data_IF_430284246499
#
_entry.id   IF_430284246499
#
_cell.length_a   1.000
_cell.length_b   1.000
_cell.length_c   1.000
_cell.angle_alpha   90.00
_cell.angle_beta   90.00
_cell.angle_gamma   90.00
#
_symmetry.space_group_name_H-M   'P 1'
#
loop_
_entity.id
_entity.type
_entity.pdbx_description
1 polymer ?
#
# COMPACT_ATOMS: atom_id res chain seq x y z
N UNK A 1 12.76 -0.89 -14.11
CA UNK A 1 13.24 -1.94 -13.49
C UNK A 1 14.10 -2.95 -13.84
N UNK A 2 15.11 -3.02 -12.85
CA UNK A 2 16.70 -3.66 -13.45
C UNK A 2 15.90 -5.46 -13.37
N UNK A 3 16.30 -5.72 -14.61
CA UNK A 3 16.20 -6.95 -14.97
C UNK A 3 18.03 -7.28 -14.36
N UNK A 4 18.22 -7.82 -13.51
CA UNK A 4 19.47 -8.48 -13.19
C UNK A 4 19.72 -9.86 -12.91
N UNK A 5 18.27 -10.15 -12.08
CA UNK A 5 17.81 -11.64 -11.79
C UNK A 5 16.92 -12.06 -13.06
N UNK A 6 16.38 -13.60 -12.73
CA UNK A 6 15.94 -14.24 -13.82
C UNK A 6 14.48 -14.44 -13.02
N UNK A 7 13.58 -13.36 -13.59
CA UNK A 7 12.22 -13.13 -13.03
C UNK A 7 11.14 -13.96 -13.51
N UNK A 8 11.69 -15.15 -14.11
CA UNK A 8 10.67 -16.11 -14.22
C UNK A 8 11.54 -17.26 -14.15
N UNK A 9 11.84 -17.67 -13.22
CA UNK A 9 12.79 -18.80 -13.40
C UNK A 9 11.67 -19.70 -12.11
N UNK A 10 11.56 -19.23 -10.82
CA UNK A 10 10.45 -19.93 -9.68
C UNK A 10 11.83 -20.84 -9.31
N UNK A 11 13.34 -20.26 -9.41
CA UNK A 11 14.32 -21.64 -8.59
C UNK A 11 13.82 -21.41 -7.46
N UNK A 12 14.16 -22.45 -6.64
CA UNK A 12 14.32 -22.70 -5.11
C UNK A 12 16.28 -22.85 -4.91
N UNK A 13 16.21 -21.71 -4.09
CA UNK A 13 17.55 -21.88 -3.51
C UNK A 13 17.93 -21.39 -2.22
N UNK A 14 18.49 -22.32 -1.38
CA UNK A 14 18.51 -22.31 0.19
C UNK A 14 16.87 -21.58 0.71
N UNK A 15 16.11 -22.65 0.67
CA UNK A 15 14.81 -22.86 0.83
C UNK A 15 13.84 -21.33 0.84
N UNK A 16 14.41 -21.13 -0.32
CA UNK A 16 13.67 -19.44 -0.70
C UNK A 16 13.35 -19.87 -2.28
N UNK A 17 12.00 -19.53 -3.02
CA UNK A 17 11.64 -18.79 -4.28
C UNK A 17 11.68 -18.12 -4.70
N UNK A 18 12.58 -17.97 -5.81
CA UNK A 18 12.71 -16.55 -6.49
C UNK A 18 12.43 -16.38 -7.50
N UNK A 19 12.08 -15.52 -7.91
CA UNK A 19 10.80 -14.79 -9.30
C UNK A 19 10.35 -13.50 -8.71
N UNK A 20 9.82 -12.94 -9.65
CA UNK A 20 9.31 -11.94 -9.94
C UNK A 20 7.61 -11.93 -9.31
N UNK A 21 7.10 -10.95 -8.47
CA UNK A 21 6.17 -11.50 -7.65
C UNK A 21 5.90 -12.94 -6.86
N UNK A 22 7.05 -12.99 -6.13
CA UNK A 22 7.21 -14.30 -5.68
C UNK A 22 6.89 -13.69 -4.29
N UNK A 23 6.95 -12.46 -3.72
CA UNK A 23 6.47 -12.37 -2.56
C UNK A 23 5.53 -11.27 -3.04
N UNK A 24 5.35 -10.47 -3.97
CA UNK A 24 4.31 -9.21 -4.23
C UNK A 24 3.47 -9.78 -5.45
N UNK A 25 2.39 -10.40 -6.03
CA UNK A 25 1.77 -11.36 -4.16
C UNK A 25 1.68 -12.71 -4.78
N UNK A 26 2.64 -13.19 -5.90
CA UNK A 26 2.06 -15.05 -6.33
C UNK A 26 1.91 -15.99 -4.58
N UNK A 27 3.00 -15.41 -4.52
CA UNK A 27 2.42 -16.33 -2.81
C UNK A 27 1.32 -16.30 -2.03
N UNK A 28 0.55 -15.16 -2.02
CA UNK A 28 -0.42 -15.04 -1.46
C UNK A 28 -1.97 -14.99 -2.39
N UNK A 29 -1.94 -14.94 -3.64
CA UNK A 29 -2.14 -15.81 -4.83
C UNK A 29 -2.56 -17.36 -4.53
N UNK A 30 -1.14 -17.72 -4.60
CA UNK A 30 -1.20 -19.06 -4.49
C UNK A 30 -1.70 -19.75 -3.39
N UNK A 31 -1.64 -19.36 -1.99
CA UNK A 31 -2.47 -19.17 -0.88
C UNK A 31 -3.49 -19.28 -1.12
N UNK A 32 -4.66 -18.67 -1.34
CA UNK A 32 -6.07 -18.29 -1.80
C UNK A 32 -6.55 -19.47 -2.41
N UNK A 33 -5.79 -19.68 -3.52
CA UNK A 33 -6.08 -20.94 -4.55
C UNK A 33 -5.72 -22.50 -3.92
N UNK A 34 -4.91 -22.65 -3.01
CA UNK A 34 -4.94 -24.01 -1.87
C UNK A 34 -6.00 -23.69 -0.85
N UNK A 35 -6.40 -22.28 -0.29
CA UNK A 35 -7.26 -22.04 0.84
C UNK A 35 -8.59 -22.81 -0.15
N UNK A 36 -8.99 -22.02 -1.47
CA UNK A 36 -10.15 -22.68 -2.07
C UNK A 36 -10.29 -23.92 -2.09
N UNK A 37 -9.28 -24.76 -2.58
CA UNK A 37 -9.11 -26.42 -2.95
C UNK A 37 -9.13 -27.12 -2.08
N UNK A 38 -8.44 -26.72 -0.80
CA UNK A 38 -8.81 -27.48 0.51
C UNK A 38 -10.42 -27.42 1.11
N UNK A 39 -10.59 -25.97 1.34
CA UNK A 39 -11.92 -26.07 1.63
C UNK A 39 -13.19 -26.87 1.21
N UNK A 40 -12.68 -26.68 -0.67
CA UNK A 40 -13.65 -27.51 -0.98
C UNK A 40 -13.99 -29.16 -0.98
N UNK A 41 -13.01 -29.83 -0.58
CA UNK A 41 -12.90 -31.01 0.52
C UNK A 41 -13.54 -30.76 1.51
N UNK A 42 -14.02 -29.65 2.10
CA UNK A 42 -14.93 -29.80 3.85
C UNK A 42 -16.05 -29.21 3.61
N UNK A 43 -16.52 -29.03 2.20
CA UNK A 43 -17.91 -28.12 1.98
C UNK A 43 -18.96 -28.53 2.10
N UNK A 44 -19.10 -29.88 3.18
CA UNK A 44 -20.16 -30.32 3.62
C UNK A 44 -20.37 -30.01 4.96
N UNK A 45 -19.19 -29.22 5.62
CA UNK A 45 -19.18 -29.09 7.07
C UNK A 45 -19.60 -27.98 7.18
N UNK A 46 -19.82 -26.63 6.42
CA UNK A 46 -19.81 -25.40 6.78
C UNK A 46 -20.82 -25.16 5.69
N UNK A 47 -21.65 -24.03 6.78
CA UNK A 47 -23.23 -23.73 5.14
C UNK A 47 -22.66 -22.33 5.02
N UNK A 48 -21.51 -21.63 5.04
CA UNK A 48 -21.00 -20.57 4.44
C UNK A 48 -20.79 -20.46 3.16
N UNK A 49 -20.34 -19.43 2.08
CA UNK A 49 -19.68 -19.46 0.92
C UNK A 49 -18.30 -18.89 0.64
N UNK A 50 -17.54 -19.66 0.19
CA UNK A 50 -15.89 -19.05 0.20
C UNK A 50 -16.20 -18.69 -1.47
N UNK A 51 -15.83 -17.43 -1.63
CA UNK A 51 -15.58 -17.03 -2.65
C UNK A 51 -14.11 -16.47 -3.19
N UNK A 52 -13.37 -17.39 -4.15
CA UNK A 52 -12.33 -16.85 -4.36
C UNK A 52 -11.93 -15.45 -5.47
N UNK A 53 -11.44 -14.85 -5.68
CA UNK A 53 -11.33 -13.50 -6.39
C UNK A 53 -9.86 -13.57 -6.73
N UNK A 54 -9.31 -13.37 -8.24
CA UNK A 54 -7.92 -13.87 -8.83
C UNK A 54 -7.79 -12.28 -9.75
N UNK A 55 -7.49 -11.07 -9.95
CA UNK A 55 -6.94 -10.01 -10.39
C UNK A 55 -5.77 -9.90 -11.16
N UNK A 56 -5.90 -9.00 -11.82
CA UNK A 56 -4.59 -8.85 -12.64
C UNK A 56 -3.62 -7.44 -12.88
N UNK A 57 -4.67 -6.80 -12.16
CA UNK A 57 -4.30 -4.70 -12.47
C UNK A 57 -4.67 -4.29 -11.04
N UNK A 58 -4.47 -4.86 -10.18
CA UNK A 58 -4.09 -4.46 -8.69
C UNK A 58 -3.08 -3.55 -8.98
N UNK A 59 -1.77 -3.85 -9.19
CA UNK A 59 -0.38 -2.58 -9.05
C UNK A 59 -0.49 -1.72 -9.93
N UNK A 60 -1.80 -1.25 -10.70
CA UNK A 60 -2.60 0.09 -10.73
C UNK A 60 -3.16 0.48 -11.08
N UNK A 61 -4.09 0.29 -10.02
CA UNK A 61 -5.05 0.20 -9.59
C UNK A 61 -6.24 0.66 -10.46
N UNK A 62 -6.08 -0.57 -11.19
CA UNK A 62 -6.88 -0.50 -12.34
C UNK A 62 -8.33 -0.55 -12.36
N UNK A 63 -9.06 -0.61 -13.41
CA UNK A 63 -10.62 0.05 -12.90
C UNK A 63 -10.89 -1.88 -13.51
N UNK A 64 -10.45 -2.98 -14.02
CA UNK A 64 -10.85 -3.91 -14.72
C UNK A 64 -10.60 -5.26 -13.56
N UNK A 65 -10.32 -5.09 -12.75
CA UNK A 65 -9.78 -6.22 -11.47
C UNK A 65 -11.02 -6.20 -10.62
N UNK A 66 -10.40 -6.16 -9.24
CA UNK A 66 -11.91 -5.86 -8.22
C UNK A 66 -12.41 -4.93 -8.18
N UNK A 67 -12.37 -3.91 -9.31
CA UNK A 67 -13.45 -2.49 -9.13
C UNK A 67 -14.61 -2.86 -10.09
N UNK A 68 -14.29 -3.93 -11.03
CA UNK A 68 -14.97 -4.34 -12.23
C UNK A 68 -15.63 -5.19 -11.21
N UNK A 69 -15.22 -6.25 -10.51
CA UNK A 69 -16.11 -7.68 -9.89
C UNK A 69 -17.32 -6.87 -8.71
N UNK A 70 -16.65 -6.01 -8.49
CA UNK A 70 -17.46 -5.36 -7.36
C UNK A 70 -18.79 -4.95 -7.82
N UNK A 71 -18.89 -4.35 -8.96
CA UNK A 71 -19.73 -3.29 -9.75
C UNK A 71 -20.80 -4.64 -10.37
N UNK A 72 -19.91 -5.40 -10.62
CA UNK A 72 -20.57 -6.60 -11.91
C UNK A 72 -21.07 -8.19 -11.25
N UNK A 73 -20.14 -8.24 -10.22
CA UNK A 73 -20.06 -9.64 -9.65
C UNK A 73 -20.72 -9.22 -7.65
N UNK A 74 -21.71 -8.87 -7.70
CA UNK A 74 -21.72 -8.23 -6.28
C UNK A 74 -21.74 -9.58 -5.07
N UNK A 75 -21.61 -11.09 -5.38
CA UNK A 75 -21.55 -11.80 -4.65
C UNK A 75 -19.94 -12.01 -4.10
N UNK A 76 -19.02 -11.18 -4.77
CA UNK A 76 -17.30 -11.70 -4.64
C UNK A 76 -17.03 -10.67 -2.99
N UNK A 77 -18.55 -9.20 -2.89
CA UNK A 77 -18.00 -8.61 -1.29
C UNK A 77 -18.15 -9.43 -0.06
N UNK A 78 -19.41 -10.78 -0.55
CA UNK A 78 -19.09 -11.23 1.37
C UNK A 78 -19.51 -10.49 2.47
N UNK A 79 -18.94 -11.21 3.51
CA UNK A 79 -19.05 -10.46 5.04
C UNK A 79 -17.71 -10.62 5.09
N UNK A 80 -16.88 -10.66 4.81
CA UNK A 80 -15.42 -10.45 5.40
C UNK A 80 -14.34 -10.98 3.80
N UNK A 81 -13.18 -10.01 3.28
CA UNK A 81 -12.15 -10.22 3.11
C UNK A 81 -10.70 -10.65 3.56
N UNK A 82 -10.63 -11.89 3.28
CA UNK A 82 -8.73 -12.32 3.62
C UNK A 82 -7.96 -12.44 2.18
N UNK A 83 -7.26 -11.42 2.43
CA UNK A 83 -6.36 -10.76 1.49
C UNK A 83 -4.67 -11.37 1.51
N UNK A 84 -4.39 -11.98 0.41
CA UNK A 84 -2.95 -12.43 0.99
C UNK A 84 -1.38 -11.69 0.57
N UNK A 85 -1.80 -9.85 0.69
CA UNK A 85 -0.56 -9.26 0.24
C UNK A 85 0.47 -9.43 1.11
N UNK A 86 1.57 -9.07 0.86
CA UNK A 86 2.93 -9.42 2.08
C UNK A 86 2.46 -8.42 3.17
N UNK A 87 2.61 -8.98 3.95
CA UNK A 87 2.12 -8.20 5.44
C UNK A 87 3.10 -8.28 6.56
N UNK A 88 3.93 -9.51 6.18
CA UNK A 88 4.71 -9.67 7.07
C UNK A 88 3.85 -10.85 8.15
N UNK A 89 4.37 -12.24 8.61
CA UNK A 89 4.22 -13.32 9.32
C UNK A 89 4.08 -12.43 10.81
N UNK A 90 4.17 -11.48 11.16
CA UNK A 90 4.31 -11.07 12.83
C UNK A 90 2.96 -9.81 12.31
N UNK A 91 2.52 -9.37 11.56
CA UNK A 91 1.05 -8.57 11.80
C UNK A 91 0.25 -8.91 10.43
N UNK A 92 -0.72 -8.35 10.90
CA UNK A 92 -2.13 -8.66 10.02
C UNK A 92 -2.33 -6.78 10.06
N UNK A 93 -2.80 -6.51 8.13
CA UNK A 93 -2.94 -5.38 8.42
C UNK A 93 -4.61 -5.16 8.06
N UNK A 94 -5.37 -4.57 9.03
CA UNK A 94 -6.86 -4.04 9.10
C UNK A 94 -7.23 -2.86 8.48
N UNK A 95 -6.28 -1.84 7.82
CA UNK A 95 -6.09 -0.49 7.25
C UNK A 95 -5.02 -0.32 6.49
N UNK A 96 -4.61 0.73 6.06
CA UNK A 96 -3.38 0.97 5.08
C UNK A 96 -3.76 2.90 4.84
N UNK A 97 -2.77 3.35 4.72
CA UNK A 97 -2.49 4.92 4.20
C UNK A 97 -2.99 4.94 2.98
N UNK A 98 -3.99 6.22 2.51
CA UNK A 98 -4.28 6.30 1.65
C UNK A 98 -2.94 6.95 0.47
N UNK A 99 -3.49 7.46 -0.19
CA UNK A 99 -2.18 7.80 -1.52
C UNK A 99 -2.97 9.03 -2.92
N UNK A 100 -2.03 10.33 -2.73
CA UNK A 100 -2.44 10.76 -3.54
C UNK A 100 -1.04 11.25 -4.46
N UNK A 101 -1.45 11.08 -5.51
CA UNK A 101 -0.63 11.17 -6.99
C UNK A 101 -0.79 12.84 -7.73
N UNK A 102 0.51 13.61 -7.33
CA UNK A 102 0.26 14.90 -8.37
C UNK A 102 0.95 14.52 -9.21
N UNK A 103 0.80 15.45 -10.20
CA UNK A 103 1.71 15.95 -10.80
C UNK A 103 1.92 17.48 -11.10
N UNK A 104 3.03 18.68 -10.77
CA UNK A 104 3.41 19.44 -10.78
C UNK A 104 4.22 19.99 -12.21
N UNK A 105 3.56 20.83 -12.73
CA UNK A 105 4.30 21.54 -13.60
C UNK A 105 4.84 23.15 -13.81
N UNK A 106 5.19 23.54 -13.83
CA UNK A 106 6.20 24.86 -13.83
C UNK A 106 6.50 25.17 -15.06
N UNK A 107 5.86 26.64 -15.57
CA UNK A 107 6.31 27.09 -16.73
C UNK A 107 6.61 28.76 -16.60
N UNK A 108 7.73 28.99 -17.28
CA UNK A 108 8.27 30.10 -17.13
C UNK A 108 8.89 30.57 -18.55
N UNK A 109 9.59 31.89 -18.82
CA UNK A 109 9.65 32.24 -20.02
C UNK A 109 10.64 31.98 -20.21
N UNK A 110 11.98 31.53 -19.55
CA UNK A 110 13.33 31.11 -19.30
C UNK A 110 14.38 32.24 -20.36
N UNK A 111 15.36 32.26 -19.99
CA UNK A 111 16.26 32.95 -20.75
C UNK A 111 18.23 32.55 -20.88
N UNK A 112 19.03 33.40 -21.24
CA UNK A 112 20.53 32.57 -21.42
C UNK A 112 20.82 32.89 -20.13
N UNK A 113 21.59 32.02 -19.67
CA UNK A 113 22.44 31.44 -18.12
C UNK A 113 22.72 32.81 -17.43
N UNK A 114 23.24 33.71 -18.73
CA UNK A 114 24.01 34.65 -17.77
C UNK A 114 23.23 36.00 -17.43
N UNK A 115 21.74 35.87 -17.90
CA UNK A 115 20.75 36.90 -17.74
C UNK A 115 19.68 36.27 -17.18
N UNK A 116 20.29 35.85 -15.83
CA UNK A 116 19.03 35.27 -14.54
C UNK A 116 18.21 36.31 -14.00
N UNK A 117 18.20 37.74 -14.27
CA UNK A 117 17.51 38.98 -13.57
C UNK A 117 16.23 38.53 -14.50
N UNK A 118 16.31 38.40 -16.11
CA UNK A 118 14.97 38.15 -17.25
C UNK A 118 14.12 37.40 -16.93
N UNK A 119 14.32 36.02 -16.46
CA UNK A 119 13.44 35.14 -15.77
C UNK A 119 13.49 33.98 -14.64
N UNK A 120 12.72 34.14 -14.52
CA UNK A 120 12.75 33.20 -12.62
C UNK A 120 12.88 31.47 -13.76
N UNK A 121 13.84 30.61 -13.02
CA UNK A 121 14.21 29.56 -13.05
C UNK A 121 13.33 28.62 -13.00
N UNK A 122 12.72 27.85 -13.73
CA UNK A 122 11.33 26.76 -13.48
C UNK A 122 12.33 25.79 -12.74
N UNK A 123 13.33 25.56 -12.70
CA UNK A 123 13.85 24.35 -11.47
C UNK A 123 13.75 24.51 -10.30
N UNK A 124 14.71 26.24 -10.11
CA UNK A 124 14.87 27.01 -9.03
C UNK A 124 13.00 27.12 -7.77
N UNK A 125 12.12 27.68 -8.81
CA UNK A 125 10.36 27.43 -8.02
C UNK A 125 10.39 26.22 -8.32
N UNK A 126 10.34 24.97 -9.01
CA UNK A 126 10.19 23.69 -8.73
C UNK A 126 10.86 23.09 -6.66
N UNK A 127 12.12 23.25 -6.90
CA UNK A 127 12.76 23.49 -5.53
C UNK A 127 12.00 24.20 -4.19
N UNK A 128 11.90 25.39 -4.58
CA UNK A 128 11.27 26.39 -3.41
C UNK A 128 9.59 25.34 -3.26
N UNK A 129 9.00 25.31 -4.33
CA UNK A 129 7.80 24.44 -4.11
C UNK A 129 7.66 23.25 -3.62
N UNK A 130 8.94 22.36 -4.01
CA UNK A 130 8.93 20.84 -2.94
C UNK A 130 9.04 21.45 -1.72
N UNK A 131 9.99 22.23 -1.30
CA UNK A 131 10.13 22.79 0.02
C UNK A 131 9.11 23.08 1.02
N UNK A 132 8.29 24.11 0.18
CA UNK A 132 7.38 24.32 0.77
C UNK A 132 6.03 23.00 0.85
N UNK A 133 5.37 22.05 0.13
CA UNK A 133 5.30 20.93 0.44
C UNK A 133 5.70 19.96 1.54
N UNK A 134 6.53 19.76 1.79
CA UNK A 134 7.21 19.49 2.60
C UNK A 134 6.70 20.16 3.99
N UNK A 135 5.80 21.09 4.56
CA UNK A 135 5.25 21.26 5.54
C UNK A 135 3.64 20.17 5.66
N UNK A 136 3.28 19.70 4.67
CA UNK A 136 2.24 18.77 4.27
C UNK A 136 2.27 17.74 5.69
N UNK A 137 4.02 17.03 5.81
CA UNK A 137 3.96 16.23 6.73
C UNK A 137 3.86 16.58 8.54
N UNK A 138 3.76 18.05 8.52
CA UNK A 138 3.00 18.24 9.51
C UNK A 138 2.05 18.77 10.02
N UNK A 139 1.32 18.17 9.21
CA UNK A 139 -0.76 18.35 8.99
C UNK A 139 -1.13 16.98 10.29
N UNK A 140 -1.48 16.84 11.24
CA UNK A 140 -2.07 16.38 12.05
C UNK A 140 -3.47 15.01 11.50
N UNK A 141 -3.25 14.25 12.07
CA UNK A 141 -4.53 13.24 11.63
C UNK A 141 -5.25 13.15 12.74
N UNK A 142 -6.66 13.27 12.49
CA UNK A 142 -7.68 12.55 14.06
C UNK A 142 -7.95 11.50 14.18
N UNK A 143 -6.73 10.36 14.82
CA UNK A 143 -6.88 9.42 14.49
C UNK A 143 -8.00 9.14 15.68
N UNK A 144 -8.44 7.95 15.47
CA UNK A 144 -9.45 7.50 16.88
C UNK A 144 -8.70 6.70 17.69
N UNK A 145 -9.18 6.79 19.16
CA UNK A 145 -8.28 6.43 19.61
C UNK A 145 -8.12 5.22 20.41
N UNK A 146 -8.87 3.91 19.87
CA UNK A 146 -9.03 2.75 19.78
C UNK A 146 -7.46 2.59 18.77
N UNK A 147 -7.66 3.19 17.65
CA UNK A 147 -6.70 2.72 16.43
C UNK A 147 -5.36 3.28 17.04
N UNK A 148 -5.32 4.87 17.66
CA UNK A 148 -3.31 4.41 18.39
C UNK A 148 -3.08 3.88 19.10
N UNK A 149 -4.57 3.23 20.33
CA UNK A 149 -3.65 2.43 20.90
C UNK A 149 -3.50 1.14 20.41
N UNK A 150 -4.60 0.72 19.19
CA UNK A 150 -3.55 -0.55 18.70
C UNK A 150 -2.67 -0.46 18.02
N UNK A 151 -1.85 0.79 17.28
CA UNK A 151 -0.79 1.17 16.65
C UNK A 151 0.10 0.87 17.24
N UNK A 152 0.02 1.42 18.67
CA UNK A 152 1.41 1.49 19.80
C UNK A 152 2.03 0.75 20.43
N UNK A 153 1.03 -0.85 20.53
CA UNK A 153 1.05 -1.92 21.20
C UNK A 153 1.89 -2.81 19.78
N UNK A 154 1.40 -2.28 18.68
CA UNK A 154 1.85 -3.18 17.42
C UNK A 154 3.31 -2.37 16.98
N UNK A 155 3.69 -1.58 17.53
CA UNK A 155 4.69 -0.89 17.19
C UNK A 155 5.96 -1.58 16.61
N UNK A 156 6.53 -2.08 17.66
CA UNK A 156 7.70 -3.24 17.91
C UNK A 156 7.56 -4.35 16.71
N UNK A 157 6.40 -4.60 16.05
CA UNK A 157 5.97 -6.15 15.75
C UNK A 157 6.01 -5.70 14.08
N UNK A 158 5.47 -4.13 13.84
CA UNK A 158 5.11 -3.21 12.95
C UNK A 158 6.45 -2.99 12.49
N UNK A 159 7.45 -2.24 13.14
CA UNK A 159 9.12 -2.17 13.08
C UNK A 159 9.72 -3.14 12.65
N UNK A 160 9.69 -4.37 13.36
CA UNK A 160 10.09 -5.99 12.69
C UNK A 160 9.48 -6.53 11.23
N UNK A 161 8.62 -6.34 11.07
CA UNK A 161 7.62 -6.85 9.90
C UNK A 161 7.84 -5.83 8.49
N UNK A 162 8.27 -4.56 8.47
CA UNK A 162 8.20 -3.07 7.24
C UNK A 162 9.45 -2.43 7.68
N UNK A 163 10.14 -2.68 8.87
CA UNK A 163 11.55 -2.08 9.08
C UNK A 163 11.45 -1.28 9.69
N UNK A 164 12.46 -0.85 10.38
CA UNK A 164 12.93 0.30 12.09
C UNK A 164 11.96 1.62 11.29
N UNK A 165 10.88 2.09 11.84
CA UNK A 165 10.57 3.58 11.75
C UNK A 165 9.57 3.51 11.05
N UNK A 166 8.66 2.36 10.68
CA UNK A 166 7.88 2.03 9.80
C UNK A 166 6.59 2.66 10.74
N UNK A 167 6.58 2.04 12.50
CA UNK A 167 5.78 2.92 13.60
C UNK A 167 5.19 4.52 13.40
N UNK A 168 6.47 4.66 13.05
CA UNK A 168 6.65 6.15 13.08
C UNK A 168 5.99 7.37 12.43
N UNK A 169 6.24 6.26 11.22
CA UNK A 169 5.34 7.46 9.61
C UNK A 169 4.39 6.63 9.66
N UNK A 170 3.61 5.91 10.53
CA UNK A 170 2.25 5.31 10.23
C UNK A 170 1.09 6.30 9.93
N UNK A 171 1.59 6.97 11.41
CA UNK A 171 0.28 7.81 11.43
C UNK A 171 0.49 9.72 10.89
N UNK A 172 1.77 9.98 9.93
CA UNK A 172 1.41 10.87 9.24
C UNK A 172 1.46 10.79 7.63
N UNK A 173 0.82 12.41 7.51
CA UNK A 173 1.22 12.66 5.84
C UNK A 173 2.66 12.05 5.83
N UNK A 174 3.13 11.72 4.52
CA UNK A 174 4.73 11.33 4.16
C UNK A 174 4.40 11.67 2.44
N UNK A 175 5.37 12.90 2.29
CA UNK A 175 5.74 13.06 1.37
C UNK A 175 7.21 12.35 0.39
N UNK A 176 6.89 12.19 -0.92
CA UNK A 176 7.83 11.19 -1.79
C UNK A 176 8.04 12.21 -3.05
N UNK A 177 9.42 12.84 -3.23
CA UNK A 177 8.89 13.34 -5.17
C UNK A 177 9.47 12.17 -6.33
N UNK A 178 9.03 11.48 -6.74
CA UNK A 178 9.43 10.19 -7.13
C UNK A 178 9.66 10.23 -8.49
N UNK A 179 9.90 11.77 -9.18
CA UNK A 179 10.21 12.00 -10.42
C UNK A 179 10.48 13.32 -10.48
N UNK A 180 11.57 14.20 -10.90
CA UNK A 180 11.49 15.56 -11.37
C UNK A 180 12.65 15.62 -12.60
N UNK A 181 12.00 16.56 -13.20
CA UNK A 181 12.23 16.67 -14.77
C UNK A 181 12.42 18.25 -15.28
N UNK A 182 13.51 18.55 -15.95
CA UNK A 182 13.36 20.06 -16.15
C UNK A 182 14.88 20.43 -16.78
N UNK A 183 14.85 21.63 -17.55
CA UNK A 183 15.93 22.39 -18.15
C UNK A 183 16.75 21.64 -19.41
N UNK A 184 17.07 22.47 -19.93
CA UNK A 184 17.50 22.01 -21.25
C UNK A 184 19.06 21.86 -21.41
N UNK A 185 19.73 22.99 -20.98
CA UNK A 185 21.46 23.16 -21.06
C UNK A 185 21.76 23.99 -20.10
N UNK A 186 22.76 23.88 -19.42
CA UNK A 186 23.16 24.34 -18.36
C UNK A 186 23.84 26.20 -18.45
N UNK A 187 23.80 26.72 -19.63
CA UNK A 187 24.11 27.86 -20.17
C UNK A 187 22.75 28.70 -20.58
N UNK A 188 21.84 28.26 -19.94
CA UNK A 188 19.98 28.25 -20.08
C UNK A 188 19.12 28.55 -18.87
N UNK A 189 18.55 29.83 -18.48
CA UNK A 189 17.24 29.75 -17.19
C UNK A 189 16.69 28.74 -17.68
N UNK A 190 16.11 27.84 -17.07
CA UNK A 190 15.72 26.67 -17.58
C UNK A 190 13.62 27.34 -17.13
N UNK A 191 12.79 27.22 -18.55
CA UNK A 191 11.92 27.71 -18.83
C UNK A 191 10.58 26.54 -18.74
N UNK A 192 11.22 25.43 -17.63
CA UNK A 192 10.15 24.22 -18.22
C UNK A 192 11.09 23.49 -16.95
N UNK A 193 10.08 22.97 -16.14
CA UNK A 193 10.25 21.93 -15.03
C UNK A 193 8.69 20.94 -14.34
N UNK A 194 9.08 20.00 -14.25
CA UNK A 194 7.84 19.21 -13.91
C UNK A 194 8.15 18.10 -12.54
N UNK A 195 7.63 17.59 -11.64
CA UNK A 195 8.11 16.48 -10.70
C UNK A 195 6.41 15.82 -10.38
N UNK A 196 6.72 14.64 -9.81
CA UNK A 196 5.63 13.85 -9.62
C UNK A 196 6.14 13.27 -8.08
N UNK A 197 4.48 14.03 -7.44
CA UNK A 197 4.25 13.85 -5.81
C UNK A 197 3.72 12.45 -5.29
N UNK A 198 4.38 11.70 -4.39
CA UNK A 198 3.51 10.77 -3.95
C UNK A 198 3.12 11.22 -2.35
N UNK A 199 1.65 11.20 -2.15
CA UNK A 199 1.69 12.19 -0.55
C UNK A 199 0.50 10.85 0.15
N UNK A 200 1.12 10.20 1.00
CA UNK A 200 0.21 8.77 1.93
C UNK A 200 -0.11 9.68 2.47
N UNK A 201 -1.50 9.14 3.09
CA UNK A 201 -2.22 10.29 3.82
C UNK A 201 -2.67 8.89 5.02
N UNK A 202 -1.95 9.09 5.89
CA UNK A 202 -2.43 8.33 7.31
C UNK A 202 -4.42 8.16 7.49
N UNK A 203 -4.74 7.08 8.70
CA UNK A 203 -5.86 6.96 8.60
C UNK A 203 -6.18 7.92 9.46
N UNK A 204 -7.56 8.99 9.48
CA UNK A 204 -7.98 9.89 10.24
C UNK A 204 -7.47 11.16 9.83
N UNK A 205 -6.59 11.69 8.76
CA UNK A 205 -6.22 12.83 7.93
C UNK A 205 -7.58 12.89 7.52
N UNK A 206 -7.67 14.85 7.24
CA UNK A 206 -8.75 15.25 6.71
C UNK A 206 -8.55 15.60 5.70
N UNK A 207 -9.14 14.87 4.18
CA UNK A 207 -8.79 15.31 3.09
C UNK A 207 -8.75 16.73 2.53
N UNK A 208 -10.14 17.55 3.30
CA UNK A 208 -10.16 18.87 2.49
C UNK A 208 -8.68 19.81 3.40
N UNK A 209 -8.27 19.65 4.35
CA UNK A 209 -7.24 20.30 5.06
C UNK A 209 -5.95 19.49 3.77
N UNK A 210 -5.97 18.81 3.67
CA UNK A 210 -4.75 18.35 2.61
C UNK A 210 -4.70 19.36 1.73
N UNK A 211 -5.93 18.97 0.78
CA UNK A 211 -6.20 19.90 -0.60
C UNK A 211 -6.43 21.37 -0.38
N UNK A 212 -6.21 22.00 0.13
CA UNK A 212 -6.56 23.50 1.05
C UNK A 212 -5.33 23.55 1.03
N UNK A 213 -4.22 22.85 2.21
CA UNK A 213 -3.06 23.03 2.58
C UNK A 213 -2.28 23.42 0.95
N UNK A 214 -2.17 22.55 -0.14
CA UNK A 214 -1.71 22.13 -1.46
C UNK A 214 -2.11 23.32 -2.17
N UNK A 215 -3.10 23.80 -2.15
CA UNK A 215 -3.85 25.13 -2.97
C UNK A 215 -3.24 26.72 -2.33
N UNK A 216 -2.99 26.52 -1.03
CA UNK A 216 -2.37 27.78 -0.48
C UNK A 216 -1.12 27.96 -0.49
N UNK A 217 -0.46 26.47 -0.73
CA UNK A 217 1.26 26.90 -0.87
C UNK A 217 0.86 26.84 -2.91
N UNK A 218 0.72 26.27 -3.47
CA UNK A 218 0.35 26.47 -4.88
C UNK A 218 0.10 27.89 -5.21
N UNK A 219 -0.89 28.80 -4.39
CA UNK A 219 -1.38 30.36 -4.66
C UNK A 219 0.10 30.86 -5.05
N UNK A 220 0.78 30.92 -4.00
CA UNK A 220 2.56 31.39 -3.71
C UNK A 220 3.23 31.04 -5.38
N UNK A 221 3.05 30.67 -5.96
CA UNK A 221 3.23 30.05 -7.15
C UNK A 221 2.54 30.10 -8.41
N UNK A 222 2.55 31.15 -8.94
CA UNK A 222 1.58 31.48 -10.39
C UNK A 222 1.88 30.66 -11.32
N UNK A 223 3.62 30.48 -11.82
CA UNK A 223 4.15 29.53 -12.61
C UNK A 223 3.69 28.07 -12.48
N UNK A 224 3.08 27.75 -11.64
CA UNK A 224 2.80 26.20 -11.24
C UNK A 224 1.26 26.12 -11.27
N UNK A 225 1.06 24.90 -12.17
CA UNK A 225 -0.44 23.98 -12.50
C UNK A 225 -0.12 22.28 -11.83
N UNK A 226 -1.28 22.29 -11.42
CA UNK A 226 -1.11 20.78 -10.40
C UNK A 226 -2.08 20.02 -11.33
N UNK A 227 -2.14 19.06 -11.49
CA UNK A 227 -2.48 17.63 -11.92
C UNK A 227 -2.93 16.58 -10.91
N UNK A 228 -4.02 16.30 -10.51
CA UNK A 228 -4.26 15.25 -9.73
C UNK A 228 -4.27 13.98 -10.44
N UNK A 229 -3.43 13.04 -10.03
CA UNK A 229 -3.10 11.43 -11.35
C UNK A 229 -3.75 10.55 -10.53
N UNK A 230 -4.04 10.95 -9.12
CA UNK A 230 -4.71 9.77 -8.07
C UNK A 230 -5.10 9.92 -7.03
N UNK A 231 -5.70 9.40 -6.50
CA UNK A 231 -6.73 9.45 -5.28
C UNK A 231 -6.89 8.25 -4.70
N UNK A 232 -6.50 7.73 -3.87
CA UNK A 232 -7.45 6.52 -2.95
C UNK A 232 -7.17 7.31 -1.65
N UNK A 233 -8.24 7.50 -0.94
CA UNK A 233 -8.39 7.52 0.56
C UNK A 233 -7.82 6.33 1.83
N UNK A 234 -7.50 6.88 2.72
CA UNK A 234 -7.07 5.72 3.91
C UNK A 234 -8.28 5.01 3.92
N UNK A 235 -8.08 3.69 4.08
CA UNK A 235 -9.01 2.81 4.67
C UNK A 235 -8.87 2.24 6.24
N UNK A 236 -9.38 2.06 6.46
CA UNK A 236 -9.38 0.76 8.01
C UNK A 236 -10.88 -0.19 8.25
N UNK A 237 -10.83 -0.77 8.81
CA UNK A 237 -11.92 -1.75 9.53
C UNK A 237 -11.41 -2.17 11.25
N UNK A 238 -12.69 -2.82 11.59
CA UNK A 238 -11.79 -3.16 13.22
C UNK A 238 -10.68 -3.52 13.22
N UNK A 239 -10.06 -3.14 14.64
CA UNK A 239 -8.40 -4.05 14.73
C UNK A 239 -8.75 -5.52 15.61
N UNK A 240 -10.31 -5.50 16.11
CA UNK A 240 -9.96 -6.85 17.06
C UNK A 240 -11.61 -7.18 16.34
N UNK A 241 -12.11 -7.02 15.51
CA UNK A 241 -12.92 -7.85 14.84
C UNK A 241 -12.44 -9.83 14.37
N UNK A 242 -13.47 -10.30 14.08
CA UNK A 242 -13.78 -11.83 14.02
C UNK A 242 -12.36 -12.32 13.20
N UNK A 243 -12.47 -12.26 12.18
CA UNK A 243 -11.56 -12.39 11.12
C UNK A 243 -10.02 -12.12 11.89
N UNK A 244 -9.97 -10.93 12.58
CA UNK A 244 -8.28 -10.61 13.52
C UNK A 244 -8.38 -12.02 14.40
N UNK A 245 -9.40 -11.95 15.15
CA UNK A 245 -8.69 -13.15 16.38
C UNK A 245 -9.06 -14.26 15.88
N UNK A 246 -9.25 -14.82 14.45
CA UNK A 246 -8.83 -16.17 14.05
C UNK A 246 -7.63 -16.43 13.43
N UNK A 247 -7.33 -15.02 12.96
CA UNK A 247 -5.99 -15.46 12.37
C UNK A 247 -4.87 -15.36 13.72
N UNK A 248 -4.83 -14.19 14.51
CA UNK A 248 -4.22 -14.19 15.76
C UNK A 248 -4.38 -15.50 16.20
N UNK A 249 -5.16 -16.34 16.57
CA UNK A 249 -5.25 -17.52 17.26
C UNK A 249 -4.51 -18.52 16.55
N UNK A 250 -4.78 -18.71 15.16
CA UNK A 250 -4.19 -20.07 14.23
C UNK A 250 -3.17 -19.56 14.10
N UNK A 251 -2.09 -18.38 13.85
CA UNK A 251 -0.97 -18.07 14.00
C UNK A 251 -0.04 -18.24 15.30
N UNK A 252 -0.73 -18.09 16.10
CA UNK A 252 -0.16 -18.47 17.13
C UNK A 252 -0.15 -20.32 17.65
N UNK A 253 -1.48 -20.99 17.09
CA UNK A 253 -1.14 -22.22 16.86
C UNK A 253 0.17 -22.86 16.29
N UNK A 254 0.08 -22.20 14.85
CA UNK A 254 1.41 -22.78 14.05
C UNK A 254 2.57 -22.04 14.12
N UNK A 255 2.70 -20.77 14.83
CA UNK A 255 3.79 -20.51 15.32
C UNK A 255 4.33 -19.96 16.47
N UNK A 256 3.44 -20.13 17.52
CA UNK A 256 3.54 -19.72 19.04
C UNK A 256 4.16 -18.24 19.20
N UNK A 257 3.76 -17.32 18.54
CA UNK A 257 3.39 -15.92 18.50
C UNK A 257 2.17 -15.87 18.07
N UNK A 258 1.83 -14.27 18.97
CA UNK A 258 0.16 -13.20 17.98
C UNK A 258 1.12 -12.51 17.13
N UNK A 259 0.29 -12.31 16.14
CA UNK A 259 0.73 -11.18 14.83
C UNK A 259 0.13 -10.06 15.47
N UNK A 260 0.12 -8.47 15.28
CA UNK A 260 0.02 -7.67 16.04
C UNK A 260 -1.05 -6.82 14.59
N UNK A 261 -1.99 -6.38 14.97
CA UNK A 261 -3.04 -5.45 13.96
C UNK A 261 -2.14 -4.44 14.00
N UNK A 262 -1.82 -4.04 11.94
CA UNK A 262 -1.89 -2.44 12.36
C UNK A 262 -2.17 -2.00 11.06
N UNK A 263 -1.74 -0.78 10.59
CA UNK A 263 -2.38 -0.18 9.26
C UNK A 263 -1.17 -0.09 8.86
N UNK A 264 -1.20 -0.43 7.52
CA UNK A 264 0.16 -0.58 6.15
C UNK A 264 -0.03 0.83 5.55
N UNK A 265 1.52 0.89 5.31
CA UNK A 265 2.30 1.94 4.44
C UNK A 265 1.75 2.38 3.22
N UNK A 266 1.77 1.18 2.47
CA UNK A 266 1.51 0.74 1.35
C UNK A 266 -0.47 0.39 1.12
N UNK A 267 -0.63 1.08 0.05
CA UNK A 267 -2.33 0.48 -0.33
C UNK A 267 -2.57 -1.04 -0.78
N UNK A 268 -3.53 -1.42 -1.16
CA UNK A 268 -4.30 -3.29 -1.64
C UNK A 268 -4.99 -3.25 -2.15
N UNK A 269 -5.70 -3.90 -2.64
CA UNK A 269 -7.40 -4.08 -3.46
C UNK A 269 -8.12 -4.29 -2.20
N UNK A 270 -7.13 -4.65 -1.19
CA UNK A 270 -8.70 -4.83 0.34
C UNK A 270 -9.01 -3.39 0.73
N UNK A 271 -8.51 -2.00 0.38
CA UNK A 271 -9.24 -1.15 0.76
C UNK A 271 -10.84 -1.16 -0.03
N UNK A 272 -10.90 -1.69 -1.33
CA UNK A 272 -12.54 -1.44 -1.82
C UNK A 272 -13.11 -2.22 -0.91
N UNK A 273 -13.17 -3.17 -0.40
CA UNK A 273 -14.24 -3.89 0.87
C UNK A 273 -14.34 -2.63 2.11
N UNK A 274 -13.31 -2.28 2.50
CA UNK A 274 -13.52 -0.99 3.51
C UNK A 274 -14.15 0.18 3.01
N UNK A 275 -13.93 0.12 1.93
CA UNK A 275 -14.86 1.68 1.68
C UNK A 275 -16.31 1.38 1.37
N UNK A 276 -16.39 -0.44 1.29
CA UNK A 276 -18.20 -1.17 1.31
C UNK A 276 -18.42 -0.95 2.51
N UNK A 277 -17.38 -0.71 3.56
CA UNK A 277 -17.46 -1.38 5.29
C UNK A 277 -17.87 -2.55 5.40
N UNK A 278 -16.81 -3.44 4.88
CA UNK A 278 -17.01 -5.14 4.68
C UNK A 278 -15.25 -5.28 5.42
N UNK A 279 -15.38 -5.64 6.28
CA UNK A 279 -14.33 -6.04 7.23
C UNK A 279 -13.06 -7.15 5.91
N UNK A 280 -11.81 -6.32 5.73
CA UNK A 280 -11.20 -7.08 5.17
C UNK A 280 -9.50 -6.74 5.94
N UNK A 281 -8.79 -8.15 6.06
CA UNK A 281 -7.33 -8.07 6.48
C UNK A 281 -6.83 -8.55 5.65
N UNK A 282 -5.36 -8.30 5.67
CA UNK A 282 -4.07 -8.68 4.84
C UNK A 282 -3.40 -9.67 5.94
N UNK A 283 -3.00 -11.04 5.42
CA UNK A 283 -2.18 -11.57 5.81
C UNK A 283 -0.98 -11.78 5.12
N UNK A 284 0.14 -12.07 4.88
CA UNK A 284 0.71 -12.61 4.17
C UNK A 284 2.26 -12.88 4.38
N UNK A 285 3.32 -12.98 3.15
CA UNK A 285 4.46 -13.53 3.17
C UNK A 285 5.39 -11.74 4.11
N UNK A 286 6.71 -11.80 4.40
CA UNK A 286 7.49 -11.23 4.72
C UNK A 286 7.75 -10.09 3.32
N UNK A 287 7.77 -8.73 3.13
CA UNK A 287 8.59 -8.08 2.08
C UNK A 287 9.54 -7.93 2.12
N UNK A 288 10.01 -9.38 1.81
CA UNK A 288 11.60 -9.36 1.39
C UNK A 288 12.13 -9.32 -0.30
N UNK A 289 12.42 -8.30 -0.76
CA UNK A 289 12.95 -7.77 -2.16
C UNK A 289 12.06 -7.13 -2.95
N UNK A 290 10.70 -7.08 -2.04
CA UNK A 290 9.73 -6.71 -2.83
C UNK A 290 9.71 -5.42 -3.93
N UNK A 291 9.49 -5.41 -5.22
CA UNK A 291 10.01 -4.80 -6.27
C UNK A 291 11.05 -4.61 -6.74
N UNK A 292 12.21 -5.56 -6.45
CA UNK A 292 13.49 -5.09 -6.44
C UNK A 292 14.28 -6.10 -7.19
N UNK A 293 16.05 -6.06 -7.16
CA UNK A 293 16.29 -7.10 -7.93
C UNK A 293 15.94 -8.47 -6.87
N UNK A 294 16.12 -9.92 -7.00
CA UNK A 294 16.53 -11.23 -6.42
C UNK A 294 15.01 -11.07 -5.31
N UNK A 295 13.85 -10.78 -5.93
CA UNK A 295 12.62 -10.71 -4.72
C UNK A 295 12.47 -12.64 -4.45
N UNK A 296 12.14 -12.48 -3.17
CA UNK A 296 12.06 -14.44 -2.84
C UNK A 296 11.04 -14.02 -2.06
N UNK A 297 10.50 -15.44 -1.18
CA UNK A 297 9.53 -16.02 -0.51
C UNK A 297 10.47 -16.72 0.10
N UNK A 298 10.88 -16.76 1.24
CA UNK A 298 11.19 -18.43 2.28
C UNK A 298 9.98 -19.34 2.09
N UNK A 299 10.27 -20.49 1.69
CA UNK A 299 9.28 -21.91 1.74
C UNK A 299 8.73 -22.12 3.02
N UNK A 300 8.98 -21.69 4.47
CA UNK A 300 8.29 -21.92 5.29
C UNK A 300 7.47 -20.79 5.69
N UNK A 301 7.58 -19.59 5.37
CA UNK A 301 6.59 -18.50 5.35
C UNK A 301 5.30 -19.02 3.95
N UNK A 302 5.61 -19.53 2.80
CA UNK A 302 4.68 -19.73 1.62
C UNK A 302 3.62 -20.79 2.72
N UNK A 303 4.51 -21.40 2.96
CA UNK A 303 3.90 -23.27 3.23
C UNK A 303 3.24 -22.15 4.57
N UNK A 304 3.36 -21.80 5.98
CA UNK A 304 3.05 -20.85 6.78
C UNK A 304 1.59 -20.23 6.55
N UNK A 305 1.60 -18.96 5.49
CA UNK A 305 0.66 -18.73 4.51
C UNK A 305 -0.45 -19.05 4.13
N UNK A 306 -0.33 -20.46 3.42
CA UNK A 306 -1.50 -21.40 2.94
C UNK A 306 -2.09 -22.16 3.69
N UNK A 307 -1.25 -22.63 5.23
CA UNK A 307 -1.78 -22.91 6.59
C UNK A 307 -2.59 -22.12 7.33
N UNK A 308 -2.16 -20.83 7.26
CA UNK A 308 -3.34 -20.00 8.26
C UNK A 308 -4.53 -19.50 7.40
N UNK A 309 -4.17 -19.48 6.20
CA UNK A 309 -5.50 -18.72 5.32
C UNK A 309 -6.55 -19.82 5.24
N UNK A 310 -5.51 -21.22 5.16
CA UNK A 310 -6.90 -22.58 4.94
C UNK A 310 -7.91 -22.67 6.39
N UNK A 311 -6.98 -22.33 7.83
CA UNK A 311 -7.63 -23.08 9.08
C UNK A 311 -8.27 -21.80 8.84
N UNK A 312 -8.26 -20.35 8.90
CA UNK A 312 -8.54 -19.07 9.39
C UNK A 312 -10.60 -19.18 8.41
N UNK A 313 -10.61 -19.28 7.50
CA UNK A 313 -11.25 -19.43 6.19
C UNK A 313 -11.61 -20.41 6.88
N UNK A 314 -11.65 -21.47 6.91
CA UNK A 314 -12.34 -23.22 7.98
C UNK A 314 -13.19 -22.36 9.37
N UNK A 315 -12.30 -21.79 10.06
CA UNK A 315 -12.94 -21.59 11.58
C UNK A 315 -14.12 -20.31 11.34
N UNK A 316 -13.77 -19.19 10.19
CA UNK A 316 -14.52 -18.29 9.83
C UNK A 316 -15.85 -19.06 9.42
N UNK A 317 -15.94 -19.85 8.34
CA UNK A 317 -17.01 -20.21 8.09
C UNK A 317 -17.75 -21.49 9.06
N UNK A 318 -17.24 -21.84 9.99
CA UNK A 318 -17.63 -22.72 10.68
C UNK A 318 -18.05 -22.08 11.75
N UNK A 319 -18.51 -20.43 12.13
CA UNK A 319 -19.14 -19.42 12.84
C UNK A 319 -20.95 -19.69 12.43
#
# INVERSE_FOLDING_TARGET
>A
MCIRDSPWSGEIIEDKIFGRGSTDMKCGTSASIWTYIILNKFKTEFSGKLTLTCVSDEETFGPWGSRWLMDNEPEVLGDCCLNGEPSSPYTIRYGEKGLLWLTFKIQTEGSHGAYTHLSKSATLVATDLIQELKSLEFLDAEVPSSLLEAQKKSAAAFDQGMGIGAAVIAPKVTLNIGKISGGLKNNMVPSECSFEADIRLPVGCNLDKIFKSIDEITKKFPEVSVEQNMLNPPSHCDPDGDMMDILRSNVKHLRGFQPEPVVSLGGTDARLWRYKNIPAYVYGPTPTGMGSTNEHVPIDDYLHIVRTHALSAYDYLMK
#
